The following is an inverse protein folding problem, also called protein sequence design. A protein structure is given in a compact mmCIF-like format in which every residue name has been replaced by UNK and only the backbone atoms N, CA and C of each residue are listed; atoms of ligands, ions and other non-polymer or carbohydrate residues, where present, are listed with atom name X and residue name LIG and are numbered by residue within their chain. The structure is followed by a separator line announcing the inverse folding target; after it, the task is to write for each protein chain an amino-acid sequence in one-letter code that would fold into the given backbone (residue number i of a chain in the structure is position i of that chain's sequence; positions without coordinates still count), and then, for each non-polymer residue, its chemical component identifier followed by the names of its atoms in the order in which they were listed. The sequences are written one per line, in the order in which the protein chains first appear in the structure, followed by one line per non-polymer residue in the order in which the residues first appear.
data_IF_034373129281
#
_entry.id   IF_034373129281
#
_cell.length_a   1.000
_cell.length_b   1.000
_cell.length_c   1.000
_cell.angle_alpha   90.00
_cell.angle_beta   90.00
_cell.angle_gamma   90.00
#
_symmetry.space_group_name_H-M   'P 1'
#
loop_
_entity.id
_entity.type
_entity.pdbx_description
1 polymer ?
#
# COMPACT_ATOMS: atom_id res chain seq x y z
N UNK A 1 -17.95 -6.56 -17.86
CA UNK A 1 -16.90 -7.20 -16.78
C UNK A 1 -17.86 -6.47 -15.15
N UNK A 2 -18.29 -7.57 -14.43
CA UNK A 2 -18.94 -6.57 -13.25
C UNK A 2 -17.93 -5.85 -12.44
N UNK A 3 -17.59 -5.38 -12.09
CA UNK A 3 -16.47 -4.94 -11.23
C UNK A 3 -16.83 -6.03 -9.51
N UNK A 4 -15.60 -6.06 -9.28
CA UNK A 4 -16.27 -6.93 -7.58
C UNK A 4 -16.42 -6.12 -7.07
N UNK A 5 -17.68 -6.08 -5.84
CA UNK A 5 -18.47 -6.12 -5.15
C UNK A 5 -17.63 -4.82 -3.72
N UNK A 6 -17.60 -3.67 -3.66
CA UNK A 6 -16.74 -3.09 -2.76
C UNK A 6 -17.12 -3.75 -1.11
N UNK A 7 -15.86 -3.69 -0.51
CA UNK A 7 -15.92 -3.64 0.67
C UNK A 7 -16.66 -2.53 1.82
N UNK A 8 -16.98 -2.96 2.63
CA UNK A 8 -17.81 -2.28 2.78
C UNK A 8 -17.52 -1.59 4.24
N UNK A 9 -17.03 -0.21 4.53
CA UNK A 9 -16.42 0.07 5.36
C UNK A 9 -16.66 -0.10 7.11
N UNK A 10 -18.05 -0.32 7.16
CA UNK A 10 -18.07 -0.69 8.46
C UNK A 10 -17.80 -2.04 8.55
N UNK A 11 -17.47 -3.02 7.88
CA UNK A 11 -16.36 -4.38 8.03
C UNK A 11 -14.89 -4.14 8.50
N UNK A 12 -14.60 -3.21 8.29
CA UNK A 12 -13.87 -2.54 9.02
C UNK A 12 -12.97 -1.95 10.35
N UNK A 13 -14.06 -2.77 11.22
CA UNK A 13 -14.19 -2.54 12.73
C UNK A 13 -12.59 -3.04 13.07
N UNK A 14 -11.97 -2.38 14.19
CA UNK A 14 -10.92 -2.01 14.56
C UNK A 14 -9.64 -2.06 13.81
N UNK A 15 -9.78 -1.22 11.88
CA UNK A 15 -8.83 -0.77 11.28
C UNK A 15 -9.03 0.63 11.82
N UNK A 16 -7.91 1.10 11.76
CA UNK A 16 -7.77 2.58 11.91
C UNK A 16 -7.51 3.38 10.61
N UNK A 17 -8.97 4.38 10.98
CA UNK A 17 -9.14 4.93 9.99
C UNK A 17 -7.62 5.71 9.22
N UNK A 18 -6.70 5.68 10.08
CA UNK A 18 -5.20 6.20 9.66
C UNK A 18 -4.87 5.60 8.20
N UNK A 19 -4.88 4.28 8.48
CA UNK A 19 -4.54 3.28 7.05
C UNK A 19 -5.81 3.77 6.18
N UNK A 20 -6.96 4.28 5.85
CA UNK A 20 -7.04 4.53 4.92
C UNK A 20 -6.89 6.09 4.63
N UNK A 21 -6.72 6.95 5.69
CA UNK A 21 -6.24 8.42 4.98
C UNK A 21 -4.97 8.25 4.15
N UNK A 22 -4.37 7.10 4.55
CA UNK A 22 -2.33 7.30 4.52
C UNK A 22 -2.81 6.29 2.84
N UNK A 23 -3.75 5.67 2.58
CA UNK A 23 -3.73 4.61 1.64
C UNK A 23 -4.56 5.46 0.33
N UNK A 24 -5.48 6.55 0.30
CA UNK A 24 -6.12 7.40 -0.17
C UNK A 24 -5.08 8.68 -0.18
N UNK A 25 -3.92 9.42 0.33
CA UNK A 25 -2.98 10.15 -0.29
C UNK A 25 -2.12 9.34 -1.00
N UNK A 26 -1.86 8.29 -0.60
CA UNK A 26 -1.02 7.34 -2.32
C UNK A 26 -1.72 7.80 -3.15
N UNK A 27 -2.69 6.65 -2.86
CA UNK A 27 -3.65 6.45 -4.58
C UNK A 27 -4.12 8.06 -5.02
N UNK A 28 -4.18 9.21 -4.20
CA UNK A 28 -4.15 10.47 -4.81
C UNK A 28 -3.10 10.87 -6.03
N UNK A 29 -1.84 10.94 -5.34
CA UNK A 29 -0.72 10.84 -5.76
C UNK A 29 -0.44 9.97 -6.84
N UNK A 30 -0.50 9.08 -6.72
CA UNK A 30 -0.41 7.90 -8.08
C UNK A 30 -1.21 8.30 -9.22
N UNK A 31 -2.57 8.73 -9.02
CA UNK A 31 -3.59 9.01 -10.04
C UNK A 31 -2.81 10.22 -10.64
N UNK A 32 -2.21 11.26 -10.14
CA UNK A 32 -1.82 12.46 -10.64
C UNK A 32 -1.22 11.79 -12.19
N UNK A 33 -0.57 13.27 -12.76
CA UNK A 33 -0.45 13.31 -14.21
C UNK A 33 1.33 12.82 -13.89
N UNK A 34 1.94 13.44 -13.19
CA UNK A 34 3.31 13.36 -12.94
C UNK A 34 3.16 13.06 -11.54
N UNK A 35 3.35 11.41 -11.43
CA UNK A 35 3.09 11.38 -10.42
C UNK A 35 4.19 11.02 -9.19
N UNK A 36 4.35 11.41 -7.67
CA UNK A 36 6.13 11.02 -7.12
C UNK A 36 5.82 9.75 -6.83
N UNK A 37 4.84 8.87 -6.59
CA UNK A 37 5.11 7.35 -6.67
C UNK A 37 4.18 6.53 -7.47
N UNK A 38 4.96 5.59 -8.24
CA UNK A 38 4.45 5.14 -9.57
C UNK A 38 3.58 3.19 -8.33
N UNK A 39 2.51 3.83 -7.79
CA UNK A 39 1.55 2.91 -7.32
C UNK A 39 0.45 2.37 -8.04
N UNK A 40 0.00 1.81 -9.00
CA UNK A 40 -1.11 1.40 -9.23
C UNK A 40 -2.20 0.75 -8.64
N UNK A 41 -1.28 -0.36 -7.29
CA UNK A 41 -1.81 -0.92 -6.67
C UNK A 41 -2.54 -0.21 -5.64
N UNK A 42 -1.55 1.10 -5.02
CA UNK A 42 -2.55 1.97 -4.16
C UNK A 42 -3.82 2.10 -4.54
N UNK A 43 -4.12 2.80 -5.79
CA UNK A 43 -5.07 3.10 -6.86
C UNK A 43 -6.11 1.74 -6.79
N UNK A 44 -5.71 0.57 -6.75
CA UNK A 44 -6.93 -0.18 -7.05
C UNK A 44 -7.55 -0.59 -5.53
N UNK A 45 -6.80 -0.55 -4.44
CA UNK A 45 -7.04 -1.06 -3.13
C UNK A 45 -8.08 -0.40 -2.59
N UNK A 46 -7.36 1.22 -2.60
CA UNK A 46 -8.80 2.57 -2.69
C UNK A 46 -9.92 2.07 -3.36
N UNK A 47 -10.27 1.62 -4.41
CA UNK A 47 -11.49 2.11 -5.02
C UNK A 47 -11.83 0.76 -4.40
N UNK A 48 -11.24 -0.18 -3.79
CA UNK A 48 -11.86 -1.50 -3.12
C UNK A 48 -12.58 -1.46 -2.48
N UNK A 49 -12.50 -0.31 -1.57
CA UNK A 49 -13.36 0.07 0.03
C UNK A 49 -14.61 0.91 -0.51
N UNK A 50 -15.81 0.76 -0.03
CA UNK A 50 -16.71 1.79 -0.21
C UNK A 50 -16.96 2.58 1.27
N UNK A 51 -15.83 3.45 0.77
CA UNK A 51 -15.43 4.60 1.99
C UNK A 51 -15.52 6.11 1.30
N UNK A 52 -16.13 6.72 1.90
CA UNK A 52 -16.38 8.60 1.31
C UNK A 52 -15.22 8.89 2.04
N UNK A 53 -14.13 8.92 1.14
CA UNK A 53 -12.71 9.64 1.23
C UNK A 53 -12.70 11.27 1.65
N UNK A 54 -13.38 11.61 0.74
CA UNK A 54 -13.58 13.45 1.39
C UNK A 54 -13.69 13.86 2.47
N UNK A 55 -14.36 12.68 3.35
CA UNK A 55 -14.23 13.14 4.61
C UNK A 55 -12.98 13.28 5.54
N UNK A 56 -11.73 12.64 4.41
CA UNK A 56 -10.40 13.31 5.09
C UNK A 56 -9.69 14.52 4.58
N UNK A 57 -10.52 15.56 3.94
CA UNK A 57 -10.23 16.57 3.63
C UNK A 57 -9.40 16.72 1.64
N UNK A 58 -8.93 17.65 1.68
CA UNK A 58 -7.56 17.52 0.45
C UNK A 58 -6.27 17.00 0.78
N UNK A 59 -6.07 16.15 -0.33
CA UNK A 59 -4.98 15.81 0.08
C UNK A 59 -3.61 15.87 -0.18
N UNK A 60 -2.58 16.04 0.22
CA UNK A 60 -1.44 16.25 -0.36
C UNK A 60 0.07 15.27 -0.28
N UNK A 61 0.81 16.08 -0.61
CA UNK A 61 2.24 15.41 -0.50
C UNK A 61 2.49 14.09 0.08
N UNK A 62 2.59 14.56 1.32
CA UNK A 62 3.27 14.45 2.71
C UNK A 62 3.50 12.51 2.44
N UNK A 63 2.21 11.80 1.97
CA UNK A 63 2.21 10.19 2.13
C UNK A 63 3.03 9.70 1.17
N UNK A 64 2.76 10.53 0.22
CA UNK A 64 3.81 9.53 -0.86
C UNK A 64 4.82 10.02 -1.09
N UNK A 65 5.63 11.22 -0.38
CA UNK A 65 6.86 11.79 -0.41
C UNK A 65 7.53 10.57 1.06
N UNK A 66 6.94 10.23 2.13
CA UNK A 66 7.40 9.40 2.75
C UNK A 66 7.44 7.92 2.43
N UNK A 67 6.58 7.70 1.94
CA UNK A 67 6.74 6.28 1.00
C UNK A 67 7.88 6.46 0.07
N UNK A 68 7.78 7.35 -1.08
CA UNK A 68 9.48 7.71 -1.43
C UNK A 68 10.16 7.17 -0.64
N UNK A 69 10.60 8.12 0.01
CA UNK A 69 12.01 8.53 1.11
C UNK A 69 12.11 6.58 1.58
N UNK A 70 11.05 6.07 2.05
CA UNK A 70 11.52 4.64 3.11
C UNK A 70 11.72 3.72 1.42
N UNK A 71 11.38 3.88 0.81
CA UNK A 71 11.33 2.73 -0.51
C UNK A 71 12.45 3.11 -0.91
N UNK A 72 13.55 4.17 -1.40
CA UNK A 72 14.27 4.45 -1.19
C UNK A 72 15.29 4.12 -0.80
N UNK A 73 15.31 4.19 0.52
CA UNK A 73 15.93 3.35 1.57
C UNK A 73 16.12 1.46 1.69
N UNK A 74 15.05 1.22 1.29
CA UNK A 74 14.54 0.03 1.57
C UNK A 74 15.24 -0.86 -0.17
N UNK A 75 15.18 0.03 -1.40
CA UNK A 75 15.12 -0.41 -2.61
C UNK A 75 17.17 -0.32 -2.21
N UNK A 76 17.73 0.45 -1.55
CA UNK A 76 19.57 0.55 -1.61
C UNK A 76 19.78 -0.57 -1.06
N UNK A 77 19.36 -1.07 0.71
CA UNK A 77 19.63 -2.21 0.90
C UNK A 77 19.03 -3.62 0.47
N UNK A 78 18.37 -3.72 -0.35
CA UNK A 78 17.66 -4.68 -1.39
C UNK A 78 18.91 -4.84 -2.52
N UNK A 79 19.17 -4.11 -2.99
CA UNK A 79 20.54 -4.04 -4.06
C UNK A 79 22.38 -4.45 -3.27
N UNK A 80 22.13 -4.52 -2.17
CA UNK A 80 22.93 -4.88 -1.70
C UNK A 80 22.81 -6.43 -1.16
N UNK A 81 21.75 -6.80 -0.45
CA UNK A 81 21.43 -7.48 0.32
C UNK A 81 20.05 -8.25 -0.28
N UNK A 82 20.24 -8.97 -1.67
CA UNK A 82 19.38 -9.43 -2.70
C UNK A 82 18.02 -10.51 -1.87
N UNK A 83 18.85 -11.09 -1.24
CA UNK A 83 17.69 -12.38 -0.62
C UNK A 83 17.50 -11.98 0.87
N UNK A 84 17.54 -10.51 1.30
CA UNK A 84 16.97 -10.19 2.66
C UNK A 84 15.50 -10.70 3.19
N UNK A 85 15.11 -10.92 4.34
CA UNK A 85 13.71 -10.31 4.86
C UNK A 85 13.53 -9.04 5.13
N UNK A 86 12.58 -8.42 4.28
CA UNK A 86 11.34 -7.11 4.84
C UNK A 86 10.61 -8.07 6.09
N UNK A 87 10.54 -7.16 6.92
CA UNK A 87 9.32 -7.29 7.96
C UNK A 87 8.62 -6.04 8.13
N UNK A 88 7.15 -5.87 7.61
CA UNK A 88 6.61 -4.56 7.40
C UNK A 88 6.26 -4.83 8.75
N UNK A 89 6.31 -4.06 9.79
CA UNK A 89 5.21 -3.58 10.98
C UNK A 89 4.37 -2.89 10.64
N UNK A 90 3.30 -3.07 11.07
CA UNK A 90 2.20 -2.06 11.57
C UNK A 90 1.89 -1.64 9.99
N UNK A 91 1.82 -2.36 9.16
CA UNK A 91 2.18 -2.57 7.58
C UNK A 91 0.63 -1.44 7.08
N UNK A 92 -0.77 -1.81 7.43
CA UNK A 92 -2.06 -1.07 7.06
C UNK A 92 -2.08 -1.80 5.70
N UNK A 93 -2.66 -0.43 4.75
CA UNK A 93 -2.67 -0.61 3.14
C UNK A 93 -1.20 -0.35 2.85
N UNK A 94 -0.66 -0.50 3.11
CA UNK A 94 0.51 -0.40 2.25
C UNK A 94 0.98 -1.66 1.09
N UNK A 95 1.52 -0.28 -0.03
CA UNK A 95 1.65 -1.40 -1.29
C UNK A 95 3.18 -1.61 -1.42
N UNK A 96 3.87 -1.13 -0.51
CA UNK A 96 5.40 -1.00 -0.74
C UNK A 96 5.98 -2.89 -1.71
N UNK A 97 5.37 -3.62 -1.09
CA UNK A 97 6.02 -4.94 -1.96
C UNK A 97 6.03 -4.93 -3.37
N UNK A 98 5.19 -4.04 -4.04
CA UNK A 98 4.83 -4.41 -5.40
C UNK A 98 5.89 -3.13 -5.59
N UNK A 99 5.90 -1.71 -4.86
CA UNK A 99 7.13 -0.99 -5.79
C UNK A 99 8.12 -1.15 -5.47
N UNK A 100 8.27 -1.71 -4.69
CA UNK A 100 10.19 -2.59 -4.37
C UNK A 100 10.37 -3.92 -5.68
N UNK A 101 9.29 -4.64 -5.86
CA UNK A 101 9.57 -5.58 -6.71
C UNK A 101 9.78 -5.31 -7.64
N UNK A 102 8.84 -4.03 -8.09
CA UNK A 102 9.12 -3.32 -9.47
C UNK A 102 10.47 -2.55 -9.39
N UNK A 103 11.20 -2.01 -8.77
CA UNK A 103 12.46 -1.58 -8.57
C UNK A 103 13.52 -1.99 -8.14
N UNK A 104 13.42 -3.27 -7.81
CA UNK A 104 14.93 -4.01 -7.82
C UNK A 104 14.33 -4.96 -8.24
N UNK A 105 14.39 -6.09 -9.60
CA UNK A 105 13.08 -6.79 -9.94
C UNK A 105 14.61 -8.28 -9.70
N UNK A 106 15.88 -7.85 -10.02
CA UNK A 106 17.27 -9.21 -9.65
C UNK A 106 16.78 -9.28 -7.98
N UNK A 107 16.28 -9.08 -7.45
CA UNK A 107 16.53 -9.20 -6.06
C UNK A 107 15.39 -10.16 -5.57
N UNK A 108 15.79 -10.99 -4.87
CA UNK A 108 15.01 -12.56 -4.54
C UNK A 108 14.61 -12.22 -2.93
N UNK A 109 14.08 -10.95 -2.24
CA UNK A 109 13.97 -10.61 -0.86
C UNK A 109 12.60 -11.19 -0.67
N UNK A 110 12.32 -11.48 0.65
CA UNK A 110 10.90 -12.39 1.40
C UNK A 110 10.43 -10.69 2.09
N UNK A 111 9.32 -10.75 1.98
CA UNK A 111 8.23 -10.08 2.41
C UNK A 111 7.25 -10.61 3.64
N UNK A 112 7.16 -10.20 4.63
CA UNK A 112 6.53 -10.13 5.80
C UNK A 112 5.55 -9.29 6.49
N UNK A 113 4.39 -9.47 6.56
CA UNK A 113 3.36 -7.95 6.72
C UNK A 113 2.90 -8.81 8.08
N UNK A 114 2.92 -7.29 8.96
CA UNK A 114 2.68 -8.14 10.65
C UNK A 114 1.88 -7.10 10.39
N UNK A 115 0.63 -7.90 11.25
CA UNK A 115 -1.12 -6.50 11.39
C UNK A 115 -1.72 -6.96 12.54
N UNK A 116 -2.41 -5.82 12.53
CA UNK A 116 -3.78 -6.47 13.30
C UNK A 116 -4.60 -7.78 12.27
N UNK A 117 -5.26 -8.50 13.05
CA UNK A 117 -5.70 -10.00 11.73
C UNK A 117 -6.82 -9.05 11.20
N UNK A 118 -7.67 -8.13 11.26
CA UNK A 118 -8.84 -7.81 10.17
C UNK A 118 -8.00 -6.99 9.26
N UNK A 119 -6.34 -6.61 9.26
CA UNK A 119 -5.83 -5.59 8.44
C UNK A 119 -5.30 -7.04 7.55
N UNK A 120 -4.79 -7.84 7.73
CA UNK A 120 -4.31 -9.02 7.34
C UNK A 120 -5.28 -9.42 6.55
N UNK A 121 -6.40 -9.72 6.57
CA UNK A 121 -7.57 -10.55 6.06
C UNK A 121 -8.04 -9.90 5.32
N UNK A 122 -8.06 -8.82 4.95
CA UNK A 122 -8.29 -7.10 3.97
C UNK A 122 -7.28 -7.64 2.74
N UNK A 123 -6.18 -7.30 3.40
CA UNK A 123 -4.96 -7.49 2.81
C UNK A 123 -5.16 -8.75 1.65
N UNK A 124 -5.27 -9.93 2.11
CA UNK A 124 -5.15 -11.52 1.73
C UNK A 124 -6.51 -11.75 0.68
N UNK A 125 -7.79 -10.22 1.06
CA UNK A 125 -8.17 -10.89 0.08
C UNK A 125 -8.27 -9.82 -1.12
N UNK A 126 -7.71 -8.86 -1.13
CA UNK A 126 -8.17 -7.66 -1.68
C UNK A 126 -6.71 -7.30 -2.87
N UNK A 127 -5.66 -8.03 -2.25
CA UNK A 127 -4.23 -7.80 -2.89
C UNK A 127 -3.93 -9.40 -3.27
N UNK A 128 -2.87 -9.44 -4.53
CA UNK A 128 -1.96 -10.08 -5.40
C UNK A 128 -1.13 -10.78 -4.10
N UNK A 129 -1.53 -12.45 -3.98
CA UNK A 129 -0.46 -12.86 -3.29
C UNK A 129 1.28 -12.72 -3.94
N UNK A 130 1.74 -12.30 -2.61
CA UNK A 130 3.21 -12.02 -3.06
C UNK A 130 3.52 -13.65 -3.32
N UNK A 131 4.50 -13.96 -3.78
CA UNK A 131 5.12 -15.15 -4.71
C UNK A 131 5.52 -15.61 -3.58
#
# INVERSE_FOLDING_TARGET
MDRPAKVDADKITGVSETALLTLNGRAHQAGLPDPIIDDPMAITLRDSFDVDYDKFGRQGQEMALRSLAVDQCTAAYLRAHPKATVVALAEGFQTSFWRLDKAVPAAQFRWMSVDLAPVIELREQLLPQNP
#
